data_IF_517218266921
#
_entry.id   IF_517218266921
#
_cell.length_a   1.000
_cell.length_b   1.000
_cell.length_c   1.000
_cell.angle_alpha   90.00
_cell.angle_beta   90.00
_cell.angle_gamma   90.00
#
_symmetry.space_group_name_H-M   'P 1'
#
loop_
_entity.id
_entity.type
_entity.pdbx_description
1 polymer ?
#
# COMPACT_ATOMS: atom_id res chain seq x y z
N UNK A 1 -14.92 6.73 -16.18
CA UNK A 1 -14.54 7.19 -14.74
C UNK A 1 -13.56 8.76 -15.02
N UNK A 2 -13.70 9.58 -15.37
CA UNK A 2 -12.63 11.02 -14.85
C UNK A 2 -12.15 10.28 -13.55
N UNK A 3 -11.23 10.50 -13.50
CA UNK A 3 -10.15 10.52 -11.88
C UNK A 3 -9.86 12.00 -12.20
N UNK A 4 -10.40 12.92 -11.01
CA UNK A 4 -10.25 14.15 -10.59
C UNK A 4 -8.40 13.91 -10.08
N UNK A 5 -8.12 15.29 -10.11
CA UNK A 5 -6.68 15.37 -9.23
C UNK A 5 -6.94 15.54 -8.00
N UNK A 6 -8.16 15.40 -7.42
CA UNK A 6 -8.71 15.56 -5.81
C UNK A 6 -8.63 14.19 -5.33
N UNK A 7 -9.43 13.29 -6.49
CA UNK A 7 -9.24 12.26 -5.94
C UNK A 7 -7.69 11.44 -5.88
N UNK A 8 -6.80 12.05 -6.73
CA UNK A 8 -5.05 11.55 -6.53
C UNK A 8 -4.84 11.59 -5.29
N UNK A 9 -5.25 12.91 -4.77
CA UNK A 9 -4.42 13.63 -3.24
C UNK A 9 -5.38 12.99 -2.48
N UNK A 10 -6.42 12.19 -2.16
CA UNK A 10 -6.66 11.16 -1.49
C UNK A 10 -5.77 10.05 -1.09
N UNK A 11 -5.37 9.13 -2.28
CA UNK A 11 -4.68 8.26 -2.60
C UNK A 11 -3.74 8.70 -2.72
N UNK A 12 -2.60 9.43 -2.89
CA UNK A 12 -1.29 9.49 -2.55
C UNK A 12 -0.35 9.38 -1.36
N UNK A 13 -1.40 9.09 0.07
CA UNK A 13 -0.93 8.67 1.08
C UNK A 13 -0.43 6.54 1.05
N UNK A 14 -1.65 6.06 0.39
CA UNK A 14 -1.48 4.88 0.37
C UNK A 14 -0.20 4.77 -0.95
N UNK A 15 -0.19 5.37 -1.93
CA UNK A 15 0.20 5.30 -2.83
C UNK A 15 2.19 4.91 -2.39
N UNK A 16 2.24 5.93 -1.55
CA UNK A 16 3.65 5.98 -0.78
C UNK A 16 3.60 5.35 0.24
N UNK A 17 2.87 4.77 0.80
CA UNK A 17 2.95 3.83 1.59
C UNK A 17 3.41 2.49 1.05
N UNK A 18 2.91 2.06 -0.21
CA UNK A 18 2.93 0.93 -0.99
C UNK A 18 4.11 1.25 -1.87
N UNK A 19 4.83 2.42 -1.90
CA UNK A 19 5.97 2.49 -2.55
C UNK A 19 6.74 1.94 -1.14
N UNK A 20 6.81 2.51 -0.48
CA UNK A 20 7.75 2.58 1.03
C UNK A 20 7.96 1.04 1.60
N UNK A 21 6.62 -0.35 1.48
CA UNK A 21 6.67 -1.25 1.55
C UNK A 21 7.19 -2.66 1.47
N UNK A 22 6.82 -2.15 -0.05
CA UNK A 22 7.07 -3.01 -1.46
C UNK A 22 8.64 -3.23 -1.53
N UNK A 23 8.59 -4.94 -1.83
CA UNK A 23 10.12 -5.35 -2.06
C UNK A 23 10.49 -4.75 -2.96
N UNK A 24 12.10 -4.31 -3.32
CA UNK A 24 13.09 -4.05 -4.24
C UNK A 24 13.81 -5.12 -4.67
N UNK A 25 13.42 -5.73 -5.93
CA UNK A 25 14.60 -6.51 -6.27
C UNK A 25 15.73 -6.20 -6.36
N UNK A 26 15.94 -4.56 -6.94
CA UNK A 26 17.18 -3.90 -6.82
C UNK A 26 17.90 -3.91 -5.87
N UNK A 27 17.15 -4.02 -5.07
CA UNK A 27 18.06 -3.67 -3.43
C UNK A 27 17.75 -4.74 -2.89
N UNK A 28 17.07 -5.68 -2.88
CA UNK A 28 16.70 -6.95 -2.01
C UNK A 28 16.35 -6.69 -0.71
N UNK A 29 15.32 -5.55 -0.38
CA UNK A 29 14.70 -4.89 0.51
C UNK A 29 13.53 -3.99 0.30
N UNK A 30 12.95 -3.88 1.11
CA UNK A 30 12.11 -2.80 1.16
C UNK A 30 12.47 -1.52 1.28
N UNK A 31 12.10 -0.55 0.67
CA UNK A 31 12.53 1.20 0.84
C UNK A 31 12.88 1.26 2.15
N UNK A 32 11.33 0.86 3.35
CA UNK A 32 11.27 1.18 4.59
C UNK A 32 12.33 0.68 5.43
N UNK A 33 12.68 -0.77 5.12
CA UNK A 33 14.09 -1.45 5.76
C UNK A 33 15.17 -0.63 5.90
N UNK A 34 15.43 -0.35 4.81
CA UNK A 34 16.86 0.45 3.95
C UNK A 34 17.09 1.81 5.07
N UNK A 35 15.98 2.42 4.81
CA UNK A 35 15.86 3.95 6.01
C UNK A 35 16.01 3.84 7.39
N UNK A 36 15.10 2.74 7.78
CA UNK A 36 14.84 2.75 9.28
C UNK A 36 15.12 1.35 9.75
N UNK A 37 15.98 0.42 9.42
CA UNK A 37 16.76 -0.68 9.72
C UNK A 37 15.69 -1.69 10.18
N UNK A 38 14.38 -1.60 10.13
CA UNK A 38 13.14 -2.42 10.38
C UNK A 38 12.74 -2.27 9.56
N UNK A 39 11.81 -3.51 9.26
CA UNK A 39 10.60 -4.15 8.58
C UNK A 39 9.16 -3.11 8.54
N UNK A 40 8.10 -2.29 7.74
CA UNK A 40 7.04 -1.56 8.00
C UNK A 40 6.05 -2.08 8.40
N UNK A 41 5.88 -1.61 10.21
CA UNK A 41 4.38 -2.05 10.62
C UNK A 41 3.41 -0.90 10.28
N UNK A 42 1.91 -1.00 9.89
CA UNK A 42 1.15 -0.80 9.36
C UNK A 42 0.82 0.85 10.46
N UNK A 43 0.76 1.52 10.56
CA UNK A 43 0.35 2.72 11.43
C UNK A 43 -1.30 2.36 11.22
N UNK A 44 -2.12 2.75 12.61
CA UNK A 44 -3.46 2.16 12.22
C UNK A 44 -4.07 3.31 11.61
N UNK A 45 -3.94 4.61 11.64
CA UNK A 45 -4.19 5.62 10.64
C UNK A 45 -4.12 5.28 8.99
N UNK A 46 -3.43 4.87 8.84
CA UNK A 46 -3.33 3.89 7.21
C UNK A 46 -4.08 2.70 6.98
N UNK A 47 -4.27 1.97 7.92
CA UNK A 47 -4.67 1.18 8.01
C UNK A 47 -6.32 1.60 8.13
N UNK A 48 -7.34 2.43 8.77
CA UNK A 48 -8.28 2.97 8.58
C UNK A 48 -8.46 3.62 7.35
N UNK A 49 -7.71 3.79 6.82
CA UNK A 49 -8.11 4.98 5.59
C UNK A 49 -7.69 3.77 3.65
N UNK A 50 -6.66 2.46 4.32
CA UNK A 50 -7.28 1.68 3.47
C UNK A 50 -8.35 0.58 3.27
N UNK A 51 -8.62 0.30 5.09
CA UNK A 51 -9.97 -0.02 5.05
C UNK A 51 -11.30 0.37 4.26
N UNK A 52 -11.79 1.72 4.38
CA UNK A 52 -12.46 2.51 4.08
C UNK A 52 -12.45 2.82 2.46
N UNK A 53 -10.71 2.67 1.46
CA UNK A 53 -11.09 2.55 0.52
C UNK A 53 -11.20 0.93 -0.05
N UNK A 54 -10.95 0.12 0.48
CA UNK A 54 -11.12 -1.41 0.34
C UNK A 54 -12.75 -1.79 0.37
N UNK A 55 -13.52 -0.99 1.42
CA UNK A 55 -14.95 -1.17 1.77
C UNK A 55 -15.63 -0.88 -0.02
N UNK A 56 -15.49 0.71 0.15
CA UNK A 56 -15.59 1.10 -1.43
C UNK A 56 -15.77 0.27 -2.58
N UNK A 57 -14.21 -0.29 -2.57
CA UNK A 57 -14.03 -1.16 -3.67
C UNK A 57 -14.27 -2.87 -3.77
N UNK A 58 -15.52 -3.00 -2.23
CA UNK A 58 -15.38 -4.93 -1.90
C UNK A 58 -14.21 -5.63 -1.69
N UNK A 59 -13.12 -5.10 -1.72
CA UNK A 59 -12.16 -5.93 -1.46
C UNK A 59 -12.46 -6.59 0.19
N UNK A 60 -12.37 -8.49 0.21
CA UNK A 60 -12.54 -8.77 0.67
C UNK A 60 -11.24 -8.69 2.06
N UNK A 61 -11.68 -8.16 3.25
CA UNK A 61 -10.63 -8.36 4.49
C UNK A 61 -10.23 -9.80 4.42
N UNK A 62 -8.84 -10.38 4.90
CA UNK A 62 -8.37 -11.66 3.76
C UNK A 62 -7.92 -11.61 2.80
N UNK A 63 -8.38 -10.84 1.41
CA UNK A 63 -7.82 -10.70 0.40
C UNK A 63 -7.21 -8.99 0.37
N UNK A 64 -6.92 -8.53 1.75
CA UNK A 64 -5.98 -7.51 1.84
C UNK A 64 -4.34 -8.14 1.50
N UNK A 65 -3.68 -9.14 2.38
CA UNK A 65 -2.92 -9.73 2.16
C UNK A 65 -2.51 -10.30 0.92
N UNK A 66 -3.28 -11.31 0.16
CA UNK A 66 -3.21 -11.50 -1.12
C UNK A 66 -2.42 -10.50 -2.11
N UNK A 67 -3.68 -9.28 -1.92
CA UNK A 67 -3.27 -7.98 -3.18
C UNK A 67 -1.59 -7.35 -2.84
N UNK A 68 -1.40 -7.65 -1.98
CA UNK A 68 0.00 -7.26 -1.54
C UNK A 68 0.99 -8.38 -1.62
N UNK A 69 0.56 -9.65 -2.10
CA UNK A 69 1.78 -10.08 -2.89
C UNK A 69 1.57 -10.62 -4.25
N UNK A 70 0.44 -10.90 -5.01
CA UNK A 70 -0.15 -11.12 -6.08
C UNK A 70 0.27 -9.85 -7.21
N UNK A 71 0.64 -8.66 -6.94
CA UNK A 71 1.10 -7.79 -7.73
C UNK A 71 2.31 -8.30 -7.30
N UNK A 72 3.09 -8.93 -7.78
CA UNK A 72 4.42 -9.38 -7.76
C UNK A 72 4.93 -10.37 -8.74
N UNK A 73 4.25 -10.93 -9.86
CA UNK A 73 4.06 -11.91 -10.74
C UNK A 73 3.23 -11.14 -11.67
N UNK A 74 3.25 -10.23 -12.81
CA UNK A 74 3.68 -9.99 -13.78
C UNK A 74 4.40 -9.07 -14.39
#
# INVERSE_FOLDING_TARGET
MVETSRDWLEKLPFALWAYRTSFRTSTGATPYLLVYGMEAVLPVEIENGFVEVALEQQIPEADWAQVRFDHSIS
#
